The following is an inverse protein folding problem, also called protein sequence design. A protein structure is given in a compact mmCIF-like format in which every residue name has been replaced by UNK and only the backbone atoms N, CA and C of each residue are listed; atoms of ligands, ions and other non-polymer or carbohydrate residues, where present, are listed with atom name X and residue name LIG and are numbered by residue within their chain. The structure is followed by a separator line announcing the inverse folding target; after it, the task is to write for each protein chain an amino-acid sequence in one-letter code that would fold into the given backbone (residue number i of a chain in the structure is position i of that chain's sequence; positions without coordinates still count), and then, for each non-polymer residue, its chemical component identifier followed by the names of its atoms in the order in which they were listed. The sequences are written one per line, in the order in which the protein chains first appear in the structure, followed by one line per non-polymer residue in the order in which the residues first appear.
data_IF_754320448041
#
_entry.id   IF_754320448041
#
_cell.length_a   1.000
_cell.length_b   1.000
_cell.length_c   1.000
_cell.angle_alpha   90.00
_cell.angle_beta   90.00
_cell.angle_gamma   90.00
#
_symmetry.space_group_name_H-M   'P 1'
#
loop_
_entity.id
_entity.type
_entity.pdbx_description
1 polymer ?
#
# COMPACT_ATOMS: atom_id res chain seq x y z
N UNK A 1 -46.66 -33.76 -52.16
CA UNK A 1 -44.96 -34.41 -52.31
C UNK A 1 -43.88 -33.38 -51.88
N UNK A 2 -43.86 -33.05 -50.56
CA UNK A 2 -42.47 -32.27 -50.53
C UNK A 2 -42.17 -32.64 -49.33
N UNK A 3 -40.40 -33.78 -49.39
CA UNK A 3 -40.37 -33.88 -48.28
C UNK A 3 -39.12 -33.34 -47.11
N UNK A 4 -39.34 -33.10 -46.05
CA UNK A 4 -38.32 -31.62 -45.56
C UNK A 4 -37.12 -33.14 -45.34
N UNK A 5 -35.86 -32.63 -45.41
CA UNK A 5 -34.80 -33.32 -45.11
C UNK A 5 -34.36 -32.75 -43.92
N UNK A 6 -33.82 -33.73 -43.06
CA UNK A 6 -33.41 -33.21 -41.98
C UNK A 6 -31.35 -32.89 -42.29
N UNK A 7 -31.34 -31.82 -41.20
CA UNK A 7 -29.93 -31.37 -40.85
C UNK A 7 -29.49 -32.10 -39.80
N UNK A 8 -28.68 -32.87 -40.02
CA UNK A 8 -27.76 -33.59 -38.62
C UNK A 8 -26.43 -32.19 -37.91
N UNK A 9 -26.72 -31.99 -36.88
CA UNK A 9 -24.94 -31.51 -36.41
C UNK A 9 -25.99 -30.75 -35.08
N UNK A 10 -25.89 -31.63 -33.99
CA UNK A 10 -25.85 -31.40 -32.57
C UNK A 10 -24.28 -31.57 -31.72
N UNK A 11 -23.43 -30.31 -31.88
CA UNK A 11 -22.20 -30.20 -31.14
C UNK A 11 -22.26 -29.24 -30.26
N UNK A 12 -22.02 -28.26 -29.62
CA UNK A 12 -20.59 -27.95 -28.74
C UNK A 12 -21.25 -26.84 -27.50
N UNK A 13 -21.08 -27.90 -26.57
CA UNK A 13 -20.86 -27.25 -24.67
C UNK A 13 -20.78 -26.01 -24.96
N UNK A 14 -21.64 -25.56 -24.28
CA UNK A 14 -21.83 -23.92 -23.45
C UNK A 14 -20.92 -24.44 -22.08
N UNK A 15 -19.34 -23.87 -22.33
CA UNK A 15 -18.72 -24.38 -21.23
C UNK A 15 -19.47 -23.06 -20.13
N UNK A 16 -20.08 -22.94 -19.09
CA UNK A 16 -20.75 -22.28 -18.44
C UNK A 16 -18.97 -22.43 -17.32
N UNK A 17 -18.49 -20.94 -17.65
CA UNK A 17 -17.85 -20.59 -16.61
C UNK A 17 -18.62 -20.28 -14.90
N UNK A 18 -17.74 -20.76 -13.80
CA UNK A 18 -18.21 -21.01 -12.63
C UNK A 18 -17.72 -19.32 -12.55
N UNK A 19 -18.53 -18.57 -12.82
CA UNK A 19 -17.80 -17.24 -12.03
C UNK A 19 -18.76 -16.77 -10.92
N UNK A 20 -17.71 -17.54 -9.98
CA UNK A 20 -18.07 -17.71 -8.17
C UNK A 20 -17.56 -16.03 -7.93
N UNK A 21 -18.08 -15.12 -8.08
CA UNK A 21 -18.21 -13.75 -7.87
C UNK A 21 -18.84 -14.20 -6.22
N UNK A 22 -18.16 -14.27 -4.89
CA UNK A 22 -18.90 -14.53 -4.43
C UNK A 22 -18.28 -13.06 -3.96
N UNK A 23 -17.94 -11.73 -4.08
CA UNK A 23 -17.81 -10.66 -3.41
C UNK A 23 -18.94 -10.22 -2.35
N UNK A 24 -18.70 -10.10 -1.21
CA UNK A 24 -19.44 -9.74 0.04
C UNK A 24 -19.05 -8.50 0.55
N UNK A 25 -19.84 -7.76 0.78
CA UNK A 25 -19.66 -6.41 1.03
C UNK A 25 -18.25 -6.35 2.05
N UNK A 26 -16.89 -5.33 1.81
CA UNK A 26 -16.25 -4.94 2.85
C UNK A 26 -15.11 -4.91 1.71
N UNK A 27 -14.69 -3.50 1.66
CA UNK A 27 -13.42 -2.80 0.91
C UNK A 27 -12.02 -3.52 1.20
N UNK A 28 -11.88 -4.65 0.64
CA UNK A 28 -10.87 -4.78 -0.09
C UNK A 28 -10.61 -4.50 -1.37
N UNK A 29 -9.38 -4.37 -2.04
CA UNK A 29 -8.48 -4.38 -3.13
C UNK A 29 -7.83 -5.68 -3.38
N UNK A 30 -7.56 -6.06 -4.54
CA UNK A 30 -6.59 -7.41 -5.13
C UNK A 30 -5.07 -6.75 -4.69
N UNK A 31 -4.91 -8.16 -3.70
CA UNK A 31 -3.32 -8.29 -3.04
C UNK A 31 -2.42 -8.71 -4.50
N UNK A 32 -1.43 -7.33 -4.16
CA UNK A 32 -0.02 -7.93 -5.00
C UNK A 32 0.30 -9.48 -4.21
N UNK A 33 0.68 -10.26 -5.44
CA UNK A 33 1.47 -11.18 -5.12
C UNK A 33 2.48 -11.25 -3.81
N UNK A 34 3.35 -10.38 -4.85
CA UNK A 34 4.96 -9.79 -4.39
C UNK A 34 5.24 -8.40 -5.15
N UNK A 35 6.38 -7.95 -4.52
CA UNK A 35 7.00 -7.11 -5.83
C UNK A 35 8.10 -7.20 -6.58
N UNK A 36 7.70 -6.64 -8.17
CA UNK A 36 8.14 -7.30 -8.73
C UNK A 36 9.92 -7.27 -9.03
N UNK A 37 10.44 -6.38 -7.69
CA UNK A 37 11.64 -6.22 -7.87
C UNK A 37 11.75 -5.96 -6.65
N UNK A 38 12.86 -5.58 -5.87
CA UNK A 38 13.60 -5.08 -4.48
C UNK A 38 13.28 -4.08 -4.28
N UNK A 39 12.16 -3.46 -3.57
CA UNK A 39 11.92 -1.72 -3.05
C UNK A 39 12.94 -1.29 -2.98
N UNK A 40 12.91 0.11 -3.75
CA UNK A 40 14.28 0.88 -3.75
C UNK A 40 13.63 2.19 -2.76
N UNK A 41 14.58 2.98 -1.98
CA UNK A 41 14.05 4.46 -1.65
C UNK A 41 14.02 5.68 -2.31
N UNK A 42 14.92 5.67 -3.32
CA UNK A 42 15.58 6.53 -4.37
C UNK A 42 14.59 6.66 -5.54
N UNK A 43 14.15 5.36 -5.82
CA UNK A 43 12.91 5.26 -6.73
C UNK A 43 11.36 5.65 -5.99
N UNK A 44 11.52 5.45 -4.88
CA UNK A 44 10.08 5.78 -3.80
C UNK A 44 10.07 7.14 -4.10
N UNK A 45 11.25 8.00 -3.54
CA UNK A 45 11.19 9.25 -3.57
C UNK A 45 11.20 9.78 -4.39
N UNK A 46 10.85 9.58 -6.03
CA UNK A 46 10.93 9.83 -7.52
C UNK A 46 9.70 9.70 -7.68
N UNK A 47 8.93 8.95 -7.16
CA UNK A 47 7.62 8.26 -7.69
C UNK A 47 6.55 9.47 -6.57
N UNK A 48 7.25 9.87 -5.40
CA UNK A 48 6.51 10.71 -4.54
C UNK A 48 6.51 11.85 -4.41
N UNK A 49 7.52 12.48 -5.34
CA UNK A 49 7.82 13.18 -5.69
C UNK A 49 6.60 14.11 -7.08
N UNK A 50 6.88 13.30 -8.01
CA UNK A 50 5.93 13.38 -9.01
C UNK A 50 4.29 12.88 -8.87
N UNK A 51 3.99 12.13 -7.80
CA UNK A 51 2.39 11.42 -8.29
C UNK A 51 1.77 11.85 -6.84
N UNK A 52 2.36 11.89 -5.74
CA UNK A 52 2.27 12.55 -4.24
C UNK A 52 2.08 13.64 -3.63
N UNK A 53 3.65 14.45 -4.16
CA UNK A 53 3.52 15.45 -3.62
C UNK A 53 2.95 16.74 -3.03
N UNK A 54 1.85 16.34 -4.59
CA UNK A 54 0.98 17.68 -4.72
C UNK A 54 -0.43 18.13 -3.93
N UNK A 55 -0.72 16.95 -3.39
CA UNK A 55 -1.63 16.46 -2.48
C UNK A 55 -1.27 16.23 -0.93
N UNK A 56 -0.32 15.58 -0.64
CA UNK A 56 0.33 14.92 0.73
C UNK A 56 1.24 16.00 1.14
N UNK A 57 1.89 17.02 0.45
CA UNK A 57 2.59 17.87 0.69
C UNK A 57 4.18 17.46 0.54
N UNK A 58 5.55 18.23 0.12
CA UNK A 58 7.16 17.38 -0.10
C UNK A 58 7.43 16.83 1.13
N UNK A 59 7.10 17.05 2.72
CA UNK A 59 7.34 16.60 3.11
C UNK A 59 6.27 15.80 4.21
N UNK A 60 5.42 15.45 3.78
CA UNK A 60 4.33 14.32 3.69
C UNK A 60 3.79 14.56 4.82
N UNK A 61 3.67 16.29 5.30
CA UNK A 61 2.89 17.24 6.13
C UNK A 61 1.29 17.10 5.88
N UNK A 62 0.38 16.45 4.90
CA UNK A 62 -0.99 16.60 4.29
C UNK A 62 -0.93 17.81 3.86
N UNK A 63 -2.16 18.44 3.93
CA UNK A 63 -2.70 19.32 3.70
C UNK A 63 -4.05 19.82 4.50
N UNK A 64 -4.40 20.89 4.86
CA UNK A 64 -5.61 21.85 6.06
C UNK A 64 -6.16 22.41 5.13
N UNK A 65 -7.70 22.09 5.54
CA UNK A 65 -8.42 23.83 5.63
C UNK A 65 -9.23 23.69 7.01
N UNK A 66 -9.04 25.06 7.08
CA UNK A 66 -9.90 25.35 8.39
C UNK A 66 -9.60 24.05 9.84
N UNK A 67 -8.31 24.10 10.55
CA UNK A 67 -7.50 23.21 10.96
C UNK A 67 -8.03 21.81 10.77
N UNK A 68 -8.79 21.28 9.66
CA UNK A 68 -8.90 19.80 9.09
C UNK A 68 -7.80 19.28 7.87
N UNK A 69 -7.46 18.26 8.27
CA UNK A 69 -6.92 17.56 7.21
C UNK A 69 -7.88 17.23 5.42
N UNK A 70 -7.66 17.81 4.64
CA UNK A 70 -8.20 17.51 3.46
C UNK A 70 -7.02 16.70 2.62
N UNK A 71 -5.96 16.35 2.96
CA UNK A 71 -5.12 15.53 2.56
C UNK A 71 -4.30 14.98 3.35
N UNK A 72 -4.08 13.66 4.42
CA UNK A 72 -3.84 13.47 5.37
C UNK A 72 -2.06 13.14 5.71
N UNK A 73 -1.55 13.95 6.21
CA UNK A 73 0.03 13.46 6.51
C UNK A 73 0.24 11.96 6.81
N UNK A 74 0.87 11.54 5.53
CA UNK A 74 1.54 10.58 5.42
C UNK A 74 2.98 9.80 6.93
N UNK A 75 3.38 10.89 6.84
CA UNK A 75 4.59 10.40 8.03
C UNK A 75 4.94 11.86 8.64
N UNK A 76 5.53 12.02 9.85
CA UNK A 76 5.70 13.02 11.25
C UNK A 76 4.44 12.52 12.54
N UNK A 77 4.64 13.79 13.59
CA UNK A 77 3.81 13.93 14.43
C UNK A 77 2.52 13.53 14.15
N UNK A 78 1.62 13.96 13.09
CA UNK A 78 0.24 13.67 13.20
C UNK A 78 -0.31 12.76 12.49
N UNK A 79 0.30 12.12 11.58
CA UNK A 79 0.25 10.44 10.98
C UNK A 79 -0.18 9.54 11.86
N UNK A 80 -0.34 8.36 11.48
CA UNK A 80 -0.29 7.09 11.89
C UNK A 80 0.86 6.80 12.63
N UNK A 81 0.70 5.71 13.53
CA UNK A 81 2.01 5.43 14.65
C UNK A 81 2.75 4.03 14.10
N UNK A 82 3.70 3.77 14.79
CA UNK A 82 4.60 2.75 14.60
C UNK A 82 3.73 1.63 14.84
N UNK A 83 2.39 1.28 15.23
CA UNK A 83 1.86 0.37 15.76
C UNK A 83 0.57 -0.25 14.82
N UNK A 84 0.73 0.96 13.77
CA UNK A 84 -0.86 0.65 12.62
C UNK A 84 -0.43 -0.08 11.41
N UNK A 85 -1.38 -0.93 11.19
CA UNK A 85 -0.73 -2.04 9.90
C UNK A 85 -0.53 -1.27 8.49
N UNK A 86 -0.99 0.33 8.24
CA UNK A 86 -0.75 1.25 7.50
C UNK A 86 1.43 1.22 7.01
N UNK A 87 1.65 0.69 8.43
CA UNK A 87 3.24 1.09 8.61
C UNK A 87 3.82 -0.05 7.56
N UNK A 88 3.30 -0.92 7.32
CA UNK A 88 3.60 -2.31 6.79
C UNK A 88 4.04 -1.65 5.60
N UNK A 89 5.28 -2.22 4.45
CA UNK A 89 5.13 -1.66 3.31
C UNK A 89 4.28 -2.81 2.05
N UNK A 90 4.41 -3.96 2.75
CA UNK A 90 3.00 -4.74 1.42
C UNK A 90 1.52 -3.95 1.70
N UNK A 91 1.51 -3.83 3.09
CA UNK A 91 -0.39 -3.43 3.35
C UNK A 91 -0.05 -1.97 2.74
N UNK A 92 0.51 -0.60 2.31
CA UNK A 92 0.95 0.55 1.70
C UNK A 92 1.00 0.27 0.41
N UNK A 93 1.94 -0.81 -0.11
CA UNK A 93 2.00 -1.19 -1.54
C UNK A 93 0.25 -1.34 -2.39
N UNK A 94 -0.23 -1.94 -1.14
CA UNK A 94 -1.62 -2.69 -2.15
C UNK A 94 -2.40 -1.71 -1.71
N UNK A 95 -2.37 -0.44 -0.96
CA UNK A 95 -3.47 0.30 -0.40
C UNK A 95 -2.95 1.26 -1.69
N UNK A 96 -1.66 1.83 -1.80
CA UNK A 96 -1.64 3.19 -3.14
C UNK A 96 -2.35 2.54 -4.19
N UNK A 97 -1.28 1.07 -4.53
CA UNK A 97 -1.98 0.33 -6.13
C UNK A 97 -3.54 0.76 -6.28
N UNK A 98 -4.20 0.43 -5.52
CA UNK A 98 -5.75 0.34 -5.62
C UNK A 98 -6.15 1.41 -5.41
N UNK A 99 -6.12 2.57 -4.78
CA UNK A 99 -6.71 4.08 -4.75
C UNK A 99 -5.64 5.57 -4.70
N UNK A 100 -4.42 5.37 -4.61
CA UNK A 100 -3.74 6.41 -4.82
C UNK A 100 -2.81 6.57 -6.48
N UNK A 101 -2.57 7.26 -6.89
CA UNK A 101 -3.47 8.71 -7.07
C UNK A 101 -5.02 8.64 -6.84
N UNK A 102 -5.33 9.98 -6.59
CA UNK A 102 -6.69 9.83 -6.12
C UNK A 102 -7.43 10.08 -7.34
N UNK A 103 -8.18 8.89 -7.75
CA UNK A 103 -9.03 9.48 -8.85
C UNK A 103 -8.15 8.99 -10.30
N UNK A 104 -7.12 7.99 -10.19
CA UNK A 104 -6.40 7.09 -10.82
C UNK A 104 -5.77 5.58 -10.52
N UNK A 105 -6.85 5.01 -9.86
CA UNK A 105 -7.10 3.70 -9.31
C UNK A 105 -6.33 2.82 -10.18
N UNK A 106 -5.39 2.12 -10.04
CA UNK A 106 -3.89 1.10 -10.64
C UNK A 106 -3.36 1.95 -11.82
N UNK A 107 -3.04 3.26 -11.51
CA UNK A 107 -2.38 4.03 -12.76
C UNK A 107 -0.58 3.58 -12.14
N UNK A 108 -0.08 3.49 -11.18
CA UNK A 108 1.20 2.98 -10.53
C UNK A 108 1.27 1.55 -11.28
N UNK A 109 2.70 1.31 -11.94
CA UNK A 109 3.21 0.08 -11.83
C UNK A 109 3.20 -0.69 -10.30
N UNK A 110 2.97 -1.90 -10.23
CA UNK A 110 3.29 -2.60 -9.18
C UNK A 110 4.98 -2.48 -8.26
N UNK A 111 5.93 -2.35 -9.09
CA UNK A 111 6.85 -1.43 -8.86
C UNK A 111 7.12 -0.02 -8.00
N UNK A 112 6.01 0.67 -8.91
CA UNK A 112 6.19 2.28 -8.58
C UNK A 112 5.04 2.45 -7.19
N UNK A 113 4.46 0.84 -6.70
CA UNK A 113 3.80 1.09 -5.41
C UNK A 113 4.50 0.72 -4.20
N UNK A 114 5.45 -0.52 -4.38
CA UNK A 114 6.39 -1.35 -3.57
C UNK A 114 7.43 -0.12 -2.88
N UNK A 115 7.84 0.64 -4.10
CA UNK A 115 8.89 1.65 -4.07
C UNK A 115 8.41 2.46 -2.93
N UNK A 116 7.21 3.68 -3.77
CA UNK A 116 6.57 4.75 -2.94
C UNK A 116 6.41 4.34 -1.47
N UNK A 117 5.65 3.14 -1.23
CA UNK A 117 5.47 2.56 -0.13
C UNK A 117 6.59 2.28 1.11
N UNK A 118 7.11 1.76 0.64
CA UNK A 118 8.48 1.85 1.25
C UNK A 118 9.66 3.37 1.69
N UNK A 119 9.34 4.45 0.50
CA UNK A 119 9.75 5.37 0.55
C UNK A 119 8.69 6.27 2.01
N UNK A 120 7.91 5.97 1.93
CA UNK A 120 6.58 6.75 3.40
C UNK A 120 6.83 6.01 4.65
N UNK A 121 7.20 4.76 4.33
CA UNK A 121 7.00 3.71 5.66
C UNK A 121 8.53 3.94 6.30
N UNK A 122 9.42 4.80 5.44
CA UNK A 122 11.00 4.85 5.85
C UNK A 122 11.45 6.01 6.99
N UNK A 123 10.23 7.29 6.69
CA UNK A 123 10.13 7.98 7.77
C UNK A 123 9.36 7.79 8.99
N UNK A 124 10.23 8.96 10.26
CA UNK A 124 9.57 8.64 11.31
C UNK A 124 8.18 9.08 12.13
N UNK A 125 7.46 9.08 12.58
CA UNK A 125 6.12 8.38 12.83
C UNK A 125 5.66 8.13 14.71
N UNK A 126 4.81 8.97 15.19
CA UNK A 126 4.61 8.52 16.55
C UNK A 126 4.90 6.79 17.17
N UNK A 127 5.14 7.12 18.20
CA UNK A 127 5.59 5.77 18.70
C UNK A 127 4.82 4.76 18.62
N UNK A 128 5.19 3.09 18.75
CA UNK A 128 3.96 2.26 19.05
C UNK A 128 3.95 1.97 20.34
N UNK A 129 2.52 2.45 20.35
CA UNK A 129 2.07 2.37 21.80
C UNK A 129 2.41 1.19 22.37
N UNK A 130 2.83 0.02 22.08
CA UNK A 130 3.33 -1.06 23.07
C UNK A 130 4.85 -0.81 23.30
N UNK A 131 5.46 0.26 22.83
CA UNK A 131 6.43 0.48 23.12
C UNK A 131 7.10 0.83 24.35
N UNK A 132 7.70 0.12 25.43
CA UNK A 132 8.17 -0.11 27.00
C UNK A 132 9.68 0.41 26.95
N UNK A 133 10.32 1.23 25.94
CA UNK A 133 11.97 1.55 26.49
C UNK A 133 12.83 1.41 25.43
N UNK A 134 12.41 -0.11 24.73
CA UNK A 134 13.64 -0.96 24.03
C UNK A 134 12.65 -0.62 22.38
N UNK A 135 13.51 -0.21 21.29
CA UNK A 135 13.38 -0.30 19.83
C UNK A 135 13.78 -1.90 19.65
N UNK A 136 14.75 -2.36 20.06
CA UNK A 136 14.96 -3.59 19.91
C UNK A 136 14.20 -4.93 20.13
N UNK A 137 13.73 -4.71 21.75
CA UNK A 137 12.94 -5.59 22.47
C UNK A 137 11.28 -5.31 21.51
N UNK A 138 10.65 -4.02 21.22
CA UNK A 138 9.40 -4.14 20.60
C UNK A 138 9.49 -4.40 19.11
N UNK A 139 10.68 -4.23 18.25
CA UNK A 139 11.11 -5.09 17.03
C UNK A 139 10.92 -6.14 17.22
N UNK A 140 11.55 -7.21 18.15
CA UNK A 140 11.34 -8.83 18.27
C UNK A 140 10.04 -9.31 18.53
N UNK A 141 9.63 -8.63 19.27
CA UNK A 141 7.61 -8.67 20.04
C UNK A 141 7.04 -8.29 18.53
N UNK A 142 6.86 -6.99 18.21
CA UNK A 142 5.76 -6.56 17.40
C UNK A 142 6.37 -6.26 16.11
N UNK A 143 7.46 -6.17 15.47
CA UNK A 143 7.77 -6.02 13.93
C UNK A 143 8.12 -7.10 13.63
N UNK A 144 8.10 -8.18 13.48
CA UNK A 144 8.11 -9.38 12.69
C UNK A 144 7.16 -9.58 10.90
N UNK A 145 7.48 -8.04 10.81
CA UNK A 145 6.47 -7.97 9.27
C UNK A 145 7.09 -7.28 8.54
N UNK A 146 6.58 -6.98 7.55
CA UNK A 146 6.97 -6.41 5.74
C UNK A 146 7.07 -4.89 6.21
N UNK A 147 8.00 -4.31 7.25
CA UNK A 147 8.18 -2.96 7.73
C UNK A 147 9.55 -2.51 8.05
N UNK A 148 10.23 -1.41 8.54
CA UNK A 148 11.09 -0.72 8.77
C UNK A 148 11.33 -0.54 10.27
N UNK A 149 10.28 -0.97 11.10
CA UNK A 149 10.74 -0.53 12.47
C UNK A 149 12.47 -1.49 12.84
N UNK A 150 12.64 -0.27 13.76
CA UNK A 150 14.01 -0.69 14.41
C UNK A 150 15.11 -1.03 13.35
N UNK A 151 14.73 -0.45 11.84
CA UNK A 151 15.82 -0.74 10.83
C UNK A 151 16.45 0.16 10.85
N UNK A 152 17.74 0.29 10.42
CA UNK A 152 18.28 1.70 9.99
C UNK A 152 18.19 2.49 9.04
N UNK A 153 17.44 3.57 8.95
CA UNK A 153 17.20 4.80 8.27
C UNK A 153 17.97 4.73 7.08
N UNK A 154 17.33 4.84 5.83
CA UNK A 154 17.98 4.96 4.34
C UNK A 154 18.72 6.30 3.90
N UNK A 155 18.48 7.13 5.11
CA UNK A 155 18.62 8.45 5.34
C UNK A 155 19.78 9.23 6.10
N UNK A 156 19.88 8.90 7.29
CA UNK A 156 20.58 9.40 8.27
C UNK A 156 21.22 7.88 9.09
N UNK A 157 20.97 6.71 9.17
CA UNK A 157 21.44 5.44 9.30
C UNK A 157 20.77 5.21 11.02
N UNK A 158 20.37 5.94 11.14
CA UNK A 158 19.66 5.58 12.83
C UNK A 158 18.57 5.15 12.95
N UNK A 159 18.06 4.13 13.72
CA UNK A 159 17.17 2.69 13.96
C UNK A 159 15.89 3.75 14.05
N UNK A 160 14.82 3.37 12.52
CA UNK A 160 13.98 3.96 12.90
C UNK A 160 13.01 3.36 13.86
N UNK A 161 12.12 3.87 14.67
CA UNK A 161 10.58 4.25 15.73
C UNK A 161 11.99 4.49 16.81
N UNK A 162 13.18 4.72 16.82
CA UNK A 162 14.19 5.63 18.31
C UNK A 162 14.25 6.94 17.63
N UNK A 163 13.31 7.30 17.02
CA UNK A 163 13.43 9.01 16.84
C UNK A 163 11.66 9.51 16.76
N UNK A 164 10.87 8.48 17.33
CA UNK A 164 9.53 8.31 16.88
C UNK A 164 8.86 9.96 17.76
N UNK A 165 7.61 10.24 17.27
CA UNK A 165 6.74 11.61 18.34
C UNK A 165 5.77 10.62 19.20
#
# INVERSE_FOLDING_TARGET
MKRYLLIPGCCLLRRSLPILIWLKPGRSYAKMSHAPAEPDFVRGQRVYASECAVCHGKNGEGQQVDNRYVFPPLWGKDSYNWGAGMHQINTAANFIKANMPLGERYSLSDQQAWDVALFINSQERPQDPRFDGSVSQTAEAYHQHNDRYGKPSPVDRHLLGSQAF
#
